data_IF_649543734281
#
_entry.id   IF_649543734281
#
_cell.length_a   1.000
_cell.length_b   1.000
_cell.length_c   1.000
_cell.angle_alpha   90.00
_cell.angle_beta   90.00
_cell.angle_gamma   90.00
#
_symmetry.space_group_name_H-M   'P 1'
#
loop_
_entity.id
_entity.type
_entity.pdbx_description
1 polymer ?
#
# COMPACT_ATOMS: atom_id res chain seq x y z
N UNK A 1 0.54 12.62 21.84
CA UNK A 1 0.52 13.85 20.61
C UNK A 1 1.75 13.55 19.99
N UNK A 2 3.10 13.50 20.76
CA UNK A 2 4.29 13.18 19.80
C UNK A 2 4.10 11.93 19.16
N UNK A 3 3.56 10.67 19.73
CA UNK A 3 3.47 9.08 19.58
C UNK A 3 2.70 9.26 17.95
N UNK A 4 1.84 9.96 17.95
CA UNK A 4 0.90 10.10 16.71
C UNK A 4 1.23 10.95 15.13
N UNK A 5 2.18 11.82 15.44
CA UNK A 5 3.37 12.78 14.62
C UNK A 5 4.17 11.77 14.09
N UNK A 6 4.66 10.82 14.89
CA UNK A 6 5.84 9.86 14.62
C UNK A 6 5.14 8.96 13.75
N UNK A 7 4.11 8.20 13.81
CA UNK A 7 2.86 7.19 13.18
C UNK A 7 2.87 8.11 11.83
N UNK A 8 2.06 9.40 11.71
CA UNK A 8 1.63 9.91 10.42
C UNK A 8 3.40 9.55 9.86
N UNK A 9 3.96 10.05 10.03
CA UNK A 9 5.51 11.04 9.40
C UNK A 9 5.99 9.40 8.83
N UNK A 10 5.84 8.36 9.69
CA UNK A 10 6.86 7.02 9.20
C UNK A 10 5.31 6.54 8.23
N UNK A 11 4.20 6.55 8.54
CA UNK A 11 3.41 5.97 6.94
C UNK A 11 3.08 6.86 5.95
N UNK A 12 3.67 7.93 6.42
CA UNK A 12 3.25 8.50 5.05
C UNK A 12 4.89 8.06 4.10
N UNK A 13 5.84 7.62 4.57
CA UNK A 13 7.27 6.70 3.58
C UNK A 13 7.00 5.51 3.91
N UNK A 14 6.35 4.93 4.53
CA UNK A 14 6.58 3.46 4.76
C UNK A 14 5.46 3.06 3.87
N UNK A 15 4.15 3.63 3.45
CA UNK A 15 3.67 2.97 2.83
C UNK A 15 3.13 3.11 1.06
N UNK A 16 4.14 3.88 0.21
CA UNK A 16 4.32 4.37 -0.67
C UNK A 16 5.50 3.60 -1.07
N UNK A 17 6.64 3.19 -0.28
CA UNK A 17 7.45 1.92 -0.66
C UNK A 17 7.11 0.66 -0.32
N UNK A 18 5.66 0.28 0.92
CA UNK A 18 5.00 -0.98 0.59
C UNK A 18 4.50 -1.05 0.10
N UNK A 19 3.70 -0.44 -0.86
CA UNK A 19 3.10 -0.30 -1.94
C UNK A 19 3.88 -0.99 -3.58
N UNK A 20 4.99 0.17 -3.44
CA UNK A 20 6.09 -0.49 -4.72
C UNK A 20 6.46 -1.65 -4.32
N UNK A 21 6.77 -2.28 -3.24
CA UNK A 21 7.18 -3.65 -3.19
C UNK A 21 6.20 -4.67 -3.54
N UNK A 22 4.87 -4.38 -3.31
CA UNK A 22 3.89 -5.23 -3.08
C UNK A 22 3.74 -4.87 -5.06
N UNK A 23 3.39 -3.81 -5.71
CA UNK A 23 3.57 -4.11 -7.03
C UNK A 23 4.75 -4.92 -7.63
N UNK A 24 5.98 -4.96 -7.03
CA UNK A 24 6.99 -5.31 -7.81
C UNK A 24 6.78 -7.31 -7.69
N UNK A 25 5.94 -7.48 -6.45
CA UNK A 25 5.82 -8.96 -6.08
C UNK A 25 4.81 -9.41 -7.44
N UNK A 26 3.77 -8.47 -7.52
CA UNK A 26 2.46 -8.94 -8.28
C UNK A 26 3.08 -9.56 -9.55
N UNK A 27 3.62 -8.04 -9.88
CA UNK A 27 4.35 -8.47 -11.33
C UNK A 27 5.05 -9.35 -11.74
N UNK A 28 5.87 -9.55 -10.72
CA UNK A 28 7.33 -11.20 -10.74
C UNK A 28 6.42 -12.11 -10.77
N UNK A 29 5.49 -12.48 -9.96
CA UNK A 29 4.30 -13.68 -9.99
C UNK A 29 4.06 -14.59 -11.11
N UNK A 30 4.43 -15.67 -11.39
CA UNK A 30 4.65 -16.62 -12.41
C UNK A 30 2.90 -17.17 -12.42
N UNK A 31 1.99 -17.39 -11.42
CA UNK A 31 1.08 -18.03 -11.50
C UNK A 31 0.09 -17.23 -11.46
N UNK A 32 0.22 -15.72 -12.00
CA UNK A 32 -1.01 -14.80 -12.08
C UNK A 32 -1.11 -14.27 -13.28
N UNK A 33 -2.36 -14.35 -13.92
CA UNK A 33 -2.56 -14.12 -15.30
C UNK A 33 -2.47 -12.92 -15.37
N UNK A 34 -2.54 -11.60 -16.27
CA UNK A 34 -1.80 -10.41 -16.46
C UNK A 34 -2.99 -9.62 -15.90
N UNK A 35 -4.48 -9.94 -16.40
CA UNK A 35 -5.66 -9.38 -16.06
C UNK A 35 -5.65 -9.54 -14.19
N UNK A 36 -5.39 -10.67 -13.53
CA UNK A 36 -5.17 -11.24 -12.34
C UNK A 36 -3.96 -10.05 -11.70
N UNK A 37 -3.08 -9.54 -12.41
CA UNK A 37 -1.95 -9.07 -11.68
C UNK A 37 -2.49 -7.63 -11.67
N UNK A 38 -3.60 -7.13 -12.79
CA UNK A 38 -3.91 -5.34 -12.56
C UNK A 38 -5.33 -5.35 -11.57
N UNK A 39 -6.26 -6.23 -11.48
CA UNK A 39 -7.23 -6.22 -10.68
C UNK A 39 -6.15 -6.04 -9.24
N UNK A 40 -5.35 -6.95 -8.48
CA UNK A 40 -4.67 -7.37 -7.70
C UNK A 40 -4.00 -5.64 -6.98
N UNK A 41 -3.46 -5.25 -8.46
CA UNK A 41 -2.72 -3.49 -7.84
C UNK A 41 -3.47 -2.42 -7.78
N UNK A 42 -5.12 -2.88 -8.23
CA UNK A 42 -5.96 -1.82 -7.99
C UNK A 42 -6.20 -2.10 -6.92
N UNK A 43 -6.62 -3.12 -5.95
CA UNK A 43 -7.28 -3.56 -4.63
C UNK A 43 -6.21 -2.97 -3.39
N UNK A 44 -4.82 -3.61 -3.95
CA UNK A 44 -3.97 -2.94 -3.28
C UNK A 44 -3.71 -1.64 -3.09
N UNK A 45 -4.05 -0.88 -3.65
CA UNK A 45 -3.85 0.72 -4.09
C UNK A 45 -4.68 0.96 -2.50
N UNK A 46 -6.53 0.60 -3.13
CA UNK A 46 -7.45 1.57 -1.86
C UNK A 46 -6.79 0.76 -0.77
N UNK A 47 -6.13 -0.76 -0.71
CA UNK A 47 -5.55 -1.09 1.19
C UNK A 47 -4.79 0.19 1.18
N UNK A 48 -3.73 0.23 0.42
CA UNK A 48 -3.11 1.28 0.61
C UNK A 48 -3.28 2.45 1.42
N UNK A 49 -5.05 3.01 1.35
CA UNK A 49 -5.20 4.61 1.67
C UNK A 49 -5.61 3.89 3.26
N UNK A 50 -5.65 2.98 3.60
CA UNK A 50 -6.26 2.24 4.92
C UNK A 50 -5.53 3.17 6.26
N UNK A 51 -4.06 3.23 6.28
CA UNK A 51 -3.66 4.04 7.35
C UNK A 51 -4.20 5.84 7.37
N UNK A 52 -4.33 6.31 6.26
CA UNK A 52 -4.64 7.87 5.91
C UNK A 52 -6.16 7.96 6.78
N UNK A 53 -7.21 6.69 6.20
CA UNK A 53 -8.34 7.00 7.13
C UNK A 53 -8.21 7.11 8.57
N UNK A 54 -7.50 6.76 9.47
CA UNK A 54 -6.91 6.80 10.75
C UNK A 54 -6.66 8.74 10.88
N UNK A 55 -6.09 9.21 9.80
CA UNK A 55 -6.10 10.61 10.31
C UNK A 55 -7.34 11.39 10.13
N UNK A 56 -8.33 10.86 9.90
CA UNK A 56 -9.92 11.56 9.32
C UNK A 56 -10.78 10.82 10.89
N UNK A 57 -10.33 9.85 11.52
CA UNK A 57 -11.43 9.54 12.53
C UNK A 57 -10.52 9.62 14.19
#
# INVERSE_FOLDING_TARGET
MVKLIVEIVLAIFLHPIAFVLCVIDIVNRQELSGLSKLLWIIVTFFWGIGPILYILL
#
